data_IF_577454185172
#
_entry.id   IF_577454185172
#
_cell.length_a   1.000
_cell.length_b   1.000
_cell.length_c   1.000
_cell.angle_alpha   90.00
_cell.angle_beta   90.00
_cell.angle_gamma   90.00
#
_symmetry.space_group_name_H-M   'P 1'
#
loop_
_entity.id
_entity.type
_entity.pdbx_description
1 polymer ?
#
# COMPACT_ATOMS: atom_id res chain seq x y z
N UNK A 1 13.60 -7.89 15.24
CA UNK A 1 12.45 -7.76 14.81
C UNK A 1 12.57 -7.78 13.19
N UNK A 2 11.37 -8.42 12.80
CA UNK A 2 11.52 -9.03 11.47
C UNK A 2 11.77 -7.77 10.33
N UNK A 3 12.56 -7.59 9.55
CA UNK A 3 12.82 -6.82 9.02
C UNK A 3 11.39 -6.71 7.87
N UNK A 4 10.77 -8.07 7.18
CA UNK A 4 9.87 -7.91 6.48
C UNK A 4 8.73 -7.55 7.12
N UNK A 5 8.47 -7.73 8.38
CA UNK A 5 7.32 -6.99 9.08
C UNK A 5 7.53 -5.91 9.22
N UNK A 6 8.39 -5.39 9.83
CA UNK A 6 8.58 -3.45 9.60
C UNK A 6 8.03 -2.77 7.94
N UNK A 7 8.68 -3.84 7.13
CA UNK A 7 8.54 -2.97 5.61
C UNK A 7 7.08 -2.85 5.28
N UNK A 8 6.09 -4.24 5.58
CA UNK A 8 5.03 -4.32 5.37
C UNK A 8 4.08 -3.39 6.50
N UNK A 9 4.15 -3.06 7.50
CA UNK A 9 3.33 -2.29 8.62
C UNK A 9 3.95 -1.18 8.22
N UNK A 10 5.11 -0.86 7.49
CA UNK A 10 5.59 0.90 7.11
C UNK A 10 4.68 1.26 5.41
N UNK A 11 4.16 0.39 4.66
CA UNK A 11 3.50 0.52 3.36
C UNK A 11 1.78 0.23 4.02
N UNK A 12 1.62 -0.34 5.10
CA UNK A 12 0.24 -0.60 5.88
C UNK A 12 -0.38 1.15 5.95
N UNK A 13 1.21 1.47 6.93
CA UNK A 13 0.35 2.66 7.55
C UNK A 13 0.56 3.91 6.56
N UNK A 14 1.57 3.78 5.41
CA UNK A 14 1.26 4.53 4.11
C UNK A 14 -0.29 4.68 3.28
N UNK A 15 -0.86 2.96 3.12
CA UNK A 15 -2.09 3.00 2.54
C UNK A 15 -3.11 3.52 3.66
N UNK A 16 -3.13 3.50 4.79
CA UNK A 16 -4.07 4.07 5.65
C UNK A 16 -3.75 5.64 5.73
N UNK A 17 -2.52 6.43 5.97
CA UNK A 17 -2.58 7.49 5.05
C UNK A 17 -3.65 8.10 4.21
N UNK A 18 -3.04 7.64 2.86
CA UNK A 18 -3.55 8.04 1.73
C UNK A 18 -5.26 8.15 1.91
N UNK A 19 -5.47 6.75 2.43
CA UNK A 19 -7.20 6.21 2.41
C UNK A 19 -8.05 7.93 3.41
N UNK A 20 -7.01 7.86 4.04
CA UNK A 20 -7.94 9.00 5.63
C UNK A 20 -7.72 10.70 4.66
N UNK A 21 -7.28 11.01 3.91
CA UNK A 21 -6.77 11.83 2.75
C UNK A 21 -7.55 12.02 2.04
N UNK A 22 -7.76 10.47 1.46
CA UNK A 22 -8.63 10.70 0.11
C UNK A 22 -10.38 10.79 0.74
N UNK A 23 -10.69 10.50 1.95
CA UNK A 23 -12.20 10.46 2.70
C UNK A 23 -12.28 12.25 2.55
N UNK A 24 -11.06 12.87 2.82
CA UNK A 24 -11.32 14.71 3.13
C UNK A 24 -11.70 15.20 1.66
N UNK A 25 -10.69 14.78 0.33
CA UNK A 25 -11.02 14.98 -0.68
C UNK A 25 -12.47 14.90 -1.35
N UNK A 26 -12.98 13.74 -0.78
CA UNK A 26 -14.22 13.03 -1.22
C UNK A 26 -15.26 13.87 -0.42
N UNK A 27 -15.21 14.20 1.01
CA UNK A 27 -16.25 15.15 1.24
C UNK A 27 -16.66 16.33 1.02
N UNK A 28 -15.24 17.25 0.25
CA UNK A 28 -14.97 18.18 -0.39
C UNK A 28 -15.28 18.39 -1.57
N UNK A 29 -15.55 17.24 -2.23
CA UNK A 29 -16.12 16.79 -4.07
C UNK A 29 -15.25 16.86 -4.89
N UNK A 30 -13.89 16.69 -4.42
CA UNK A 30 -12.59 17.03 -5.66
C UNK A 30 -12.45 15.08 -5.47
N UNK A 31 -13.10 15.05 -6.16
CA UNK A 31 -13.45 13.35 -6.66
C UNK A 31 -11.87 12.92 -7.53
N UNK A 32 -11.07 14.02 -8.29
CA UNK A 32 -10.15 13.59 -8.91
C UNK A 32 -9.31 13.27 -8.22
N UNK A 33 -8.97 14.08 -7.10
CA UNK A 33 -7.45 14.34 -5.70
C UNK A 33 -7.77 12.95 -4.87
N UNK A 34 -9.23 12.64 -4.86
CA UNK A 34 -9.64 11.83 -3.81
C UNK A 34 -9.40 10.77 -4.40
N UNK A 35 -9.44 9.89 -5.82
CA UNK A 35 -9.47 8.92 -6.60
C UNK A 35 -7.52 8.78 -7.03
N UNK A 36 -7.40 9.80 -7.00
CA UNK A 36 -5.67 9.83 -7.40
C UNK A 36 -4.91 9.23 -5.41
N UNK A 37 -5.50 9.39 -4.71
CA UNK A 37 -5.17 9.30 -3.37
C UNK A 37 -5.37 7.74 -2.99
N UNK A 38 -6.46 6.99 -3.44
CA UNK A 38 -6.95 6.18 -3.60
C UNK A 38 -6.00 4.86 -4.38
N UNK A 39 -5.79 5.44 -5.67
CA UNK A 39 -4.94 4.53 -6.26
C UNK A 39 -3.17 4.21 -5.41
N UNK A 40 -2.77 5.93 -4.86
CA UNK A 40 -1.81 5.64 -4.03
C UNK A 40 -2.08 4.76 -2.84
N UNK A 41 -2.65 4.46 -2.39
CA UNK A 41 -3.16 3.76 -1.25
C UNK A 41 -2.83 2.29 -1.39
N UNK A 42 -3.83 2.02 -2.52
CA UNK A 42 -3.78 0.41 -3.35
C UNK A 42 -2.73 0.05 -3.56
N UNK A 43 -1.57 0.54 -4.35
CA UNK A 43 -0.24 0.13 -4.70
C UNK A 43 0.48 0.20 -3.42
N UNK A 44 0.24 1.06 -1.83
CA UNK A 44 0.61 0.47 -0.55
C UNK A 44 0.20 -0.76 0.22
N UNK A 45 -0.78 -1.14 -0.14
CA UNK A 45 -1.26 -2.40 -0.09
C UNK A 45 -0.98 -3.54 -0.70
N UNK A 46 -0.72 -3.41 -2.16
CA UNK A 46 -0.49 -4.37 -2.89
C UNK A 46 1.12 -4.54 -2.42
N UNK A 47 1.99 -3.43 -2.70
CA UNK A 47 3.16 -3.86 -1.81
C UNK A 47 3.67 -4.45 -0.71
N UNK A 48 2.53 -4.17 0.65
CA UNK A 48 2.83 -4.41 1.78
C UNK A 48 2.29 -6.29 1.61
N UNK A 49 1.41 -6.72 0.43
CA UNK A 49 1.57 -7.97 0.35
C UNK A 49 2.73 -8.67 -0.24
N UNK A 50 3.38 -7.95 -1.14
CA UNK A 50 4.15 -8.53 -1.99
C UNK A 50 5.12 -8.25 -1.32
N UNK A 51 5.48 -7.70 0.04
CA UNK A 51 6.73 -7.85 1.12
C UNK A 51 6.47 -9.37 1.89
N UNK A 52 7.93 -9.88 1.23
CA UNK A 52 8.34 -11.48 1.89
C UNK A 52 8.66 -12.56 0.72
N UNK A 53 9.44 -13.55 1.13
CA UNK A 53 9.47 -14.58 -0.19
C UNK A 53 8.80 -14.60 -1.05
N UNK A 54 9.06 -14.00 -2.58
CA UNK A 54 8.19 -14.12 -3.54
C UNK A 54 8.08 -15.65 -3.41
N UNK A 55 7.78 -16.60 -4.30
CA UNK A 55 7.61 -17.60 -4.37
C UNK A 55 8.31 -18.11 -6.05
N UNK A 56 7.91 -17.27 -6.87
CA UNK A 56 9.07 -16.77 -8.26
C UNK A 56 10.10 -16.69 -7.90
N UNK A 57 10.70 -16.51 -6.93
CA UNK A 57 12.48 -16.56 -6.51
C UNK A 57 12.74 -17.59 -5.98
N UNK A 58 11.47 -18.48 -5.34
CA UNK A 58 11.98 -19.78 -4.60
C UNK A 58 12.26 -20.68 -5.80
N UNK A 59 10.72 -21.09 -6.83
CA UNK A 59 11.40 -21.78 -7.71
C UNK A 59 12.61 -21.30 -8.76
N UNK A 60 12.99 -20.27 -9.04
CA UNK A 60 14.33 -20.32 -9.97
C UNK A 60 15.40 -21.11 -9.57
N UNK A 61 15.71 -21.43 -8.20
CA UNK A 61 16.48 -21.66 -7.83
C UNK A 61 16.50 -23.20 -7.86
N UNK A 62 15.65 -24.24 -8.30
CA UNK A 62 15.78 -25.60 -8.25
C UNK A 62 15.54 -26.20 -9.44
#
# INVERSE_FOLDING_TARGET
>A
MNTVQVKKQAFLKEACFFFKNASVYAEEGDLQSCAGLILKALDKERRAFGVGPQVLHLIKTI
#
